data_IF_292929918055
#
_entry.id   IF_292929918055
#
_cell.length_a   1.000
_cell.length_b   1.000
_cell.length_c   1.000
_cell.angle_alpha   90.00
_cell.angle_beta   90.00
_cell.angle_gamma   90.00
#
_symmetry.space_group_name_H-M   'P 1'
#
loop_
_entity.id
_entity.type
_entity.pdbx_description
1 polymer ?
#
# COMPACT_ATOMS: atom_id res chain seq x y z
N UNK A 1 -6.63 7.22 -65.98
CA UNK A 1 -7.48 8.51 -65.08
C UNK A 1 -7.98 7.56 -64.15
N UNK A 2 -7.63 7.02 -63.12
CA UNK A 2 -6.93 8.11 -61.83
C UNK A 2 -7.56 7.83 -60.47
N UNK A 3 -6.70 7.44 -59.98
CA UNK A 3 -6.60 7.41 -58.25
C UNK A 3 -7.65 8.57 -57.59
N UNK A 4 -7.88 7.84 -56.15
CA UNK A 4 -7.57 8.07 -55.46
C UNK A 4 -8.37 7.56 -53.77
N UNK A 5 -6.70 7.57 -53.34
CA UNK A 5 -6.65 6.65 -51.78
C UNK A 5 -7.41 8.42 -51.27
N UNK A 6 -8.12 7.39 -50.15
CA UNK A 6 -9.15 7.98 -48.40
C UNK A 6 -9.91 7.07 -48.48
N UNK A 7 -9.77 7.35 -47.00
CA UNK A 7 -9.40 7.02 -45.44
C UNK A 7 -9.69 6.13 -44.91
N UNK A 8 -8.46 5.73 -44.36
CA UNK A 8 -8.70 4.70 -43.37
C UNK A 8 -8.59 5.76 -42.05
N UNK A 9 -9.61 5.72 -40.97
CA UNK A 9 -9.38 6.00 -40.04
C UNK A 9 -10.54 6.07 -38.64
N UNK A 10 -10.47 5.31 -37.47
CA UNK A 10 -11.61 5.71 -36.73
C UNK A 10 -11.51 4.26 -36.20
N UNK A 11 -10.96 3.07 -36.21
CA UNK A 11 -11.28 1.94 -35.08
C UNK A 11 -9.69 1.97 -34.51
N UNK A 12 -9.94 2.20 -33.73
CA UNK A 12 -8.80 1.68 -31.97
C UNK A 12 -8.68 2.88 -31.76
N UNK A 13 -9.55 3.90 -30.48
CA UNK A 13 -9.40 4.25 -29.39
C UNK A 13 -10.52 3.78 -28.21
N UNK A 14 -11.05 3.62 -28.87
CA UNK A 14 -12.11 2.78 -27.76
C UNK A 14 -11.37 1.43 -26.88
N UNK A 15 -10.29 0.49 -27.53
CA UNK A 15 -9.75 -0.77 -26.99
C UNK A 15 -8.42 -0.84 -26.51
N UNK A 16 -8.22 0.83 -26.20
CA UNK A 16 -7.09 1.63 -25.71
C UNK A 16 -7.31 2.16 -24.24
N UNK A 17 -8.54 2.35 -23.98
CA UNK A 17 -9.24 2.22 -22.31
C UNK A 17 -9.43 0.93 -22.18
N UNK A 18 -8.38 0.08 -21.94
CA UNK A 18 -8.38 -1.00 -21.05
C UNK A 18 -8.70 -0.56 -20.17
N UNK A 19 -10.33 -0.81 -19.90
CA UNK A 19 -11.05 -0.89 -18.10
C UNK A 19 -10.86 -2.13 -17.65
N UNK A 20 -9.51 -1.45 -16.77
CA UNK A 20 -9.07 -1.78 -15.30
C UNK A 20 -10.67 -2.31 -15.18
N UNK A 21 -11.19 -3.08 -15.00
CA UNK A 21 -12.50 -3.73 -14.81
C UNK A 21 -11.43 -4.91 -14.16
N UNK A 22 -11.00 -4.34 -12.98
CA UNK A 22 -10.65 -4.95 -12.08
C UNK A 22 -11.36 -6.67 -12.18
N UNK A 23 -11.18 -7.90 -12.57
CA UNK A 23 -11.76 -8.99 -12.68
C UNK A 23 -11.70 -9.47 -11.38
N UNK A 24 -13.01 -9.06 -10.75
CA UNK A 24 -13.19 -9.94 -9.00
C UNK A 24 -13.89 -11.59 -9.52
N UNK A 25 -13.51 -12.01 -10.93
CA UNK A 25 -14.43 -13.32 -11.26
C UNK A 25 -13.59 -14.07 -11.26
N UNK A 26 -12.24 -14.50 -10.65
CA UNK A 26 -11.59 -15.54 -10.00
C UNK A 26 -12.04 -16.14 -8.69
N UNK A 27 -12.11 -17.43 -8.25
CA UNK A 27 -12.38 -18.13 -7.06
C UNK A 27 -11.28 -17.22 -6.45
N UNK A 28 -11.68 -17.07 -5.30
CA UNK A 28 -10.72 -16.49 -4.38
C UNK A 28 -9.60 -17.71 -3.93
N UNK A 29 -8.14 -17.08 -4.08
CA UNK A 29 -7.44 -17.96 -3.83
C UNK A 29 -6.90 -17.58 -2.64
N UNK A 30 -6.69 -18.41 -1.37
CA UNK A 30 -5.70 -17.56 -0.24
C UNK A 30 -4.11 -17.09 -0.58
N UNK A 31 -3.72 -16.05 -0.09
CA UNK A 31 -2.35 -15.92 0.04
C UNK A 31 -1.95 -16.96 1.03
N UNK A 32 -0.62 -17.92 0.55
CA UNK A 32 -0.09 -18.99 1.23
C UNK A 32 1.80 -18.30 1.90
N UNK A 33 1.77 -17.91 2.80
CA UNK A 33 2.81 -17.14 4.07
C UNK A 33 2.63 -15.58 3.62
N UNK A 34 3.10 -15.24 2.47
CA UNK A 34 3.23 -13.84 1.97
C UNK A 34 2.98 -14.07 0.45
N UNK A 35 2.49 -12.81 -0.23
CA UNK A 35 3.08 -12.33 -1.58
C UNK A 35 3.33 -11.10 -1.47
N UNK A 36 4.47 -11.29 -2.50
CA UNK A 36 5.42 -9.59 -2.52
C UNK A 36 5.54 -9.26 -4.06
N UNK A 37 4.95 -8.11 -3.91
CA UNK A 37 4.88 -6.89 -5.08
C UNK A 37 6.01 -5.76 -4.99
N UNK A 38 6.63 -5.89 -6.29
CA UNK A 38 8.09 -4.55 -5.91
C UNK A 38 7.61 -3.80 -7.00
N UNK A 39 7.75 -2.31 -7.03
CA UNK A 39 7.12 -1.31 -7.49
C UNK A 39 8.16 0.24 -7.27
N UNK A 40 8.39 0.47 -8.71
CA UNK A 40 8.84 1.96 -8.40
C UNK A 40 8.06 3.20 -8.72
N UNK A 41 8.77 4.09 -7.71
CA UNK A 41 7.83 4.98 -7.56
C UNK A 41 8.10 6.64 -8.42
N UNK A 42 7.77 6.39 -9.73
CA UNK A 42 8.29 7.40 -10.67
C UNK A 42 6.78 8.34 -10.79
N UNK A 43 6.04 8.22 -10.63
CA UNK A 43 4.67 9.36 -10.41
C UNK A 43 4.42 9.87 -9.18
N UNK A 44 4.81 9.69 -8.19
CA UNK A 44 3.99 9.71 -6.42
C UNK A 44 3.90 11.13 -6.26
N UNK A 45 4.90 11.95 -6.59
CA UNK A 45 5.21 13.45 -6.22
C UNK A 45 5.20 14.40 -6.93
N UNK A 46 4.56 14.83 -7.49
CA UNK A 46 3.98 16.10 -8.88
C UNK A 46 3.98 17.39 -8.09
N UNK A 47 3.49 17.84 -7.21
CA UNK A 47 3.33 19.03 -6.27
C UNK A 47 4.38 19.32 -5.17
N UNK A 48 5.16 19.02 -4.80
CA UNK A 48 6.56 19.67 -4.08
C UNK A 48 7.50 20.03 -4.87
N UNK A 49 7.67 21.28 -5.74
CA UNK A 49 8.68 21.92 -5.98
C UNK A 49 9.38 22.30 -5.41
N UNK A 50 9.44 22.39 -4.18
CA UNK A 50 10.42 23.09 -3.10
C UNK A 50 11.50 21.99 -2.19
N UNK A 51 12.83 22.31 -3.58
CA UNK A 51 14.26 21.95 -3.40
C UNK A 51 14.87 21.26 -2.22
N UNK A 52 15.24 20.32 -2.16
CA UNK A 52 16.36 19.72 -1.27
C UNK A 52 15.11 18.20 -0.53
N UNK A 53 14.57 17.91 -0.88
CA UNK A 53 14.03 16.52 -1.01
C UNK A 53 14.72 15.22 -1.75
N UNK A 54 15.19 14.95 -1.15
CA UNK A 54 15.95 13.27 -2.18
C UNK A 54 14.34 13.30 -3.17
N UNK A 55 14.62 12.96 -4.59
CA UNK A 55 13.30 13.16 -5.50
C UNK A 55 13.41 10.95 -4.63
N UNK A 56 11.70 11.38 -4.29
CA UNK A 56 11.14 10.17 -4.32
C UNK A 56 10.63 9.01 -5.40
N UNK A 57 11.28 9.26 -6.52
CA UNK A 57 11.24 8.81 -7.85
C UNK A 57 12.56 7.84 -8.47
N UNK A 58 13.35 7.74 -6.92
CA UNK A 58 14.37 6.07 -6.87
C UNK A 58 14.05 5.72 -5.69
N UNK A 59 12.59 5.73 -5.29
CA UNK A 59 12.74 4.95 -4.12
C UNK A 59 11.66 3.60 -4.71
N UNK A 60 12.49 2.41 -4.11
CA UNK A 60 11.69 0.68 -4.53
C UNK A 60 11.26 0.64 -3.46
N UNK A 61 9.14 -0.05 -3.73
CA UNK A 61 8.57 -0.20 -2.61
C UNK A 61 8.24 -1.68 -3.02
N UNK A 62 8.45 -2.34 -1.74
CA UNK A 62 8.09 -3.65 -1.78
C UNK A 62 6.53 -3.61 -0.89
N UNK A 63 5.51 -4.37 -1.53
CA UNK A 63 4.37 -4.27 -0.54
C UNK A 63 4.25 -5.86 -0.55
N UNK A 64 4.32 -5.99 0.81
CA UNK A 64 3.99 -8.03 1.35
C UNK A 64 2.65 -8.30 1.94
N UNK A 65 1.62 -8.52 1.12
CA UNK A 65 0.65 -8.87 1.44
C UNK A 65 1.03 -10.53 2.16
N UNK A 66 -0.02 -10.13 3.41
CA UNK A 66 0.32 -11.03 4.26
C UNK A 66 -0.92 -12.12 4.85
N UNK A 67 -0.91 -13.51 4.71
CA UNK A 67 -1.78 -14.59 4.97
C UNK A 67 -2.45 -14.11 6.32
N UNK A 68 -3.61 -14.08 6.54
CA UNK A 68 -4.55 -13.53 7.49
C UNK A 68 -4.56 -15.43 8.29
N UNK A 69 -4.08 -16.65 7.53
CA UNK A 69 -4.00 -17.47 7.95
C UNK A 69 -3.43 -17.89 9.08
N UNK A 70 -3.55 -18.23 10.69
CA UNK A 70 -2.47 -18.09 11.90
C UNK A 70 -1.85 -19.18 11.27
N UNK A 71 -1.78 -20.49 10.71
CA UNK A 71 -1.14 -21.22 10.63
C UNK A 71 0.72 -20.94 10.06
N UNK A 72 0.41 -19.55 9.41
CA UNK A 72 1.65 -19.39 8.94
C UNK A 72 2.39 -18.01 10.06
N UNK A 73 2.09 -18.20 11.36
CA UNK A 73 2.78 -17.46 12.51
C UNK A 73 4.13 -17.65 12.57
N UNK A 74 4.76 -18.50 12.24
CA UNK A 74 6.11 -18.75 12.35
C UNK A 74 6.75 -18.25 11.31
N UNK A 75 6.56 -17.67 10.73
CA UNK A 75 7.02 -16.79 9.21
C UNK A 75 7.11 -15.65 9.19
N UNK A 76 6.14 -15.08 10.15
CA UNK A 76 5.85 -13.40 10.51
C UNK A 76 6.90 -12.57 11.06
N UNK A 77 8.44 -13.41 11.86
CA UNK A 77 8.90 -12.68 12.28
C UNK A 77 10.15 -12.25 10.84
N UNK A 78 10.23 -12.84 10.20
CA UNK A 78 11.08 -13.05 8.66
C UNK A 78 10.10 -11.41 7.65
N UNK A 79 8.63 -11.71 7.75
CA UNK A 79 7.35 -11.11 6.80
C UNK A 79 7.91 -9.68 7.41
N UNK A 80 7.69 -9.32 9.07
CA UNK A 80 7.97 -8.43 9.39
C UNK A 80 9.27 -7.64 9.75
N UNK A 81 10.15 -8.16 9.33
CA UNK A 81 11.49 -7.99 9.70
C UNK A 81 12.19 -6.10 8.74
N UNK A 82 12.69 -5.09 9.25
CA UNK A 82 12.61 -3.91 8.45
C UNK A 82 11.52 -3.38 7.72
N UNK A 83 10.27 -4.08 8.88
CA UNK A 83 8.89 -3.48 7.83
C UNK A 83 8.76 -1.73 8.51
N UNK A 84 8.52 -0.87 7.28
CA UNK A 84 8.31 0.64 7.74
C UNK A 84 7.15 0.95 7.72
N UNK A 85 6.14 0.34 7.46
CA UNK A 85 4.96 0.37 7.33
C UNK A 85 3.92 -0.33 7.29
N UNK A 86 2.57 -0.05 7.70
CA UNK A 86 1.78 -1.44 7.74
C UNK A 86 0.32 -0.91 7.16
N UNK A 87 -0.11 -1.79 6.50
CA UNK A 87 -2.03 -1.64 6.33
C UNK A 87 -2.82 -2.92 7.02
N UNK A 88 -3.50 -2.50 7.72
CA UNK A 88 -4.22 -3.12 8.62
C UNK A 88 -5.62 -3.61 8.06
N UNK A 89 -6.01 -4.24 7.36
CA UNK A 89 -7.71 -4.57 6.60
C UNK A 89 -8.30 -5.25 7.38
N UNK A 90 -9.54 -4.84 7.63
CA UNK A 90 -11.01 -5.85 8.23
C UNK A 90 -11.49 -5.65 7.35
N UNK A 91 -12.69 -6.59 7.35
CA UNK A 91 -14.28 -6.78 6.53
C UNK A 91 -15.08 -6.06 7.96
N UNK A 92 -15.85 -4.89 7.86
CA UNK A 92 -17.04 -4.21 8.93
C UNK A 92 -17.46 -5.33 9.06
N UNK A 93 -18.20 -6.11 7.83
CA UNK A 93 -19.42 -6.72 7.96
C UNK A 93 -19.31 -8.24 8.73
N UNK A 94 -17.75 -8.65 9.25
CA UNK A 94 -17.44 -9.94 9.16
C UNK A 94 -16.59 -9.90 10.99
N UNK A 95 -15.47 -8.62 10.91
CA UNK A 95 -14.86 -8.36 11.87
C UNK A 95 -15.40 -7.25 12.55
N UNK A 96 -14.40 -7.24 14.08
CA UNK A 96 -14.50 -6.35 14.96
C UNK A 96 -13.01 -5.47 15.10
N UNK A 97 -13.32 -4.36 15.70
CA UNK A 97 -11.74 -3.94 16.05
C UNK A 97 -11.04 -4.80 16.67
N UNK A 98 -11.70 -5.53 17.41
CA UNK A 98 -10.69 -6.63 18.67
C UNK A 98 -10.25 -7.35 17.27
N UNK A 99 -10.48 -7.54 16.86
CA UNK A 99 -9.75 -8.78 15.47
C UNK A 99 -8.53 -8.01 15.05
N UNK A 100 -8.47 -6.99 14.74
CA UNK A 100 -7.22 -6.20 14.49
C UNK A 100 -6.17 -6.36 15.66
N UNK A 101 -6.40 -6.48 16.90
CA UNK A 101 -5.63 -6.52 18.15
C UNK A 101 -3.64 -7.28 17.77
N UNK A 102 -4.57 -8.46 17.46
CA UNK A 102 -2.93 -9.44 17.32
C UNK A 102 -2.38 -8.79 15.92
N UNK A 103 -3.01 -8.43 15.29
CA UNK A 103 -2.12 -7.81 14.14
C UNK A 103 -0.72 -6.28 14.59
N UNK A 104 -2.12 -5.91 15.53
CA UNK A 104 -1.32 -4.45 15.44
C UNK A 104 -0.19 -4.80 16.48
N UNK A 105 -0.75 -5.93 17.65
CA UNK A 105 0.59 -5.95 18.17
C UNK A 105 1.94 -6.90 17.61
N UNK A 106 1.82 -7.64 16.89
CA UNK A 106 2.56 -8.42 16.16
C UNK A 106 3.48 -7.35 15.15
N UNK A 107 2.82 -7.01 14.27
CA UNK A 107 3.04 -5.77 13.07
C UNK A 107 3.68 -4.38 13.78
N UNK A 108 2.94 -3.72 14.42
CA UNK A 108 3.19 -2.61 14.37
C UNK A 108 3.60 -2.35 15.90
N UNK A 109 2.99 -3.00 17.06
CA UNK A 109 4.02 -2.61 18.90
C UNK A 109 5.34 -2.90 18.39
N UNK A 110 4.93 -4.28 18.35
CA UNK A 110 6.64 -5.59 18.38
C UNK A 110 7.94 -5.05 17.68
N UNK A 111 7.27 -4.32 16.33
CA UNK A 111 8.51 -3.52 15.37
C UNK A 111 8.82 -2.40 15.98
N UNK A 112 7.68 -1.66 16.35
CA UNK A 112 8.05 0.00 17.18
C UNK A 112 7.94 1.35 15.80
N UNK A 113 6.98 0.37 15.12
CA UNK A 113 6.59 0.96 13.83
C UNK A 113 5.42 2.33 14.38
N UNK A 114 5.81 3.16 13.68
CA UNK A 114 5.07 4.84 13.91
C UNK A 114 4.12 4.60 13.59
N UNK A 115 2.80 5.06 14.47
CA UNK A 115 1.90 5.25 13.29
C UNK A 115 1.00 6.17 12.77
N UNK A 116 2.18 7.20 12.78
CA UNK A 116 2.15 7.88 11.28
C UNK A 116 2.72 6.80 9.82
N UNK A 117 3.13 5.90 10.13
CA UNK A 117 3.61 4.87 9.24
C UNK A 117 2.22 3.44 9.11
N UNK A 118 0.76 3.39 9.79
CA UNK A 118 0.25 2.80 9.93
C UNK A 118 -1.17 2.76 9.17
N UNK A 119 -1.76 2.05 8.49
CA UNK A 119 -3.25 3.08 7.39
C UNK A 119 -4.30 1.55 8.33
N UNK A 120 -5.54 2.06 8.46
CA UNK A 120 -6.37 1.02 8.54
C UNK A 120 -7.55 1.32 7.27
N UNK A 121 -7.63 0.09 6.43
CA UNK A 121 -8.64 0.09 5.22
C UNK A 121 -9.62 -0.93 5.99
N UNK A 122 -11.52 -0.24 6.25
CA UNK A 122 -12.29 -1.21 6.34
C UNK A 122 -12.57 -1.63 5.15
N UNK A 123 -12.46 -2.86 4.71
CA UNK A 123 -12.66 -3.44 2.86
C UNK A 123 -14.21 -4.21 3.09
N UNK A 124 -15.21 -3.04 2.64
CA UNK A 124 -16.40 -3.63 2.25
C UNK A 124 -16.42 -4.46 1.28
N UNK A 125 -16.84 -5.65 1.63
CA UNK A 125 -17.01 -6.87 0.63
C UNK A 125 -18.58 -7.46 0.35
N UNK A 126 -18.84 -6.99 -1.08
CA UNK A 126 -20.18 -7.22 -1.55
C UNK A 126 -20.82 -6.77 -2.54
N UNK A 127 -21.72 -6.57 -2.94
CA UNK A 127 -22.62 -5.92 -4.42
C UNK A 127 -22.95 -4.40 -4.02
N UNK A 128 -23.61 -4.37 -2.38
CA UNK A 128 -23.60 -3.08 -1.95
C UNK A 128 -22.50 -2.58 -0.91
N UNK A 129 -22.63 -1.68 -0.89
CA UNK A 129 -22.10 -0.61 0.09
C UNK A 129 -22.39 -0.90 1.53
N UNK A 130 -21.53 -1.24 2.61
CA UNK A 130 -21.80 -1.45 4.04
C UNK A 130 -22.35 -0.57 4.28
N UNK A 131 -23.58 -0.78 5.10
CA UNK A 131 -24.36 0.47 5.77
C UNK A 131 -23.22 1.33 6.87
N UNK A 132 -23.68 2.49 6.95
CA UNK A 132 -22.98 3.59 7.57
C UNK A 132 -22.96 3.40 8.97
N UNK A 133 -24.23 2.22 9.52
CA UNK A 133 -24.12 1.87 10.64
C UNK A 133 -23.41 0.81 10.96
N UNK A 134 -22.90 0.12 10.11
CA UNK A 134 -22.10 -1.39 10.35
C UNK A 134 -20.45 -0.50 10.54
N UNK A 135 -20.19 0.27 9.48
CA UNK A 135 -19.19 1.54 9.92
C UNK A 135 -18.80 1.80 11.14
N UNK A 136 -19.53 2.40 11.45
CA UNK A 136 -19.83 3.11 13.12
C UNK A 136 -19.94 2.32 14.03
N UNK A 137 -20.18 0.88 14.21
CA UNK A 137 -20.47 0.37 15.02
C UNK A 137 -18.88 -0.55 14.76
N UNK A 138 -18.56 -0.43 13.73
CA UNK A 138 -17.06 -0.76 14.13
C UNK A 138 -16.17 -0.24 14.91
N UNK A 139 -15.95 -0.76 16.48
CA UNK A 139 -15.47 -0.86 17.77
C UNK A 139 -13.93 -0.36 17.07
N UNK A 140 -13.06 0.66 16.68
CA UNK A 140 -11.96 0.80 16.44
C UNK A 140 -10.99 0.84 17.98
N UNK A 141 -9.74 -0.27 17.63
CA UNK A 141 -8.62 -0.02 19.11
C UNK A 141 -8.52 1.03 19.41
N UNK A 142 -8.45 1.48 20.68
CA UNK A 142 -8.17 3.01 21.12
C UNK A 142 -7.03 2.97 20.65
N UNK A 143 -5.81 2.42 20.55
CA UNK A 143 -4.70 2.70 20.21
C UNK A 143 -4.23 2.98 18.86
N UNK A 144 -5.46 3.17 17.77
CA UNK A 144 -5.58 2.96 16.54
C UNK A 144 -6.42 4.04 16.03
N UNK A 145 -7.24 4.67 16.96
CA UNK A 145 -7.83 5.61 17.00
C UNK A 145 -7.25 7.23 16.32
N UNK A 146 -6.17 7.45 16.35
CA UNK A 146 -5.62 8.55 15.75
C UNK A 146 -4.59 8.37 13.91
N UNK A 147 -4.94 7.23 13.79
CA UNK A 147 -4.46 6.06 12.72
C UNK A 147 -5.19 6.95 11.74
N UNK A 148 -4.88 6.97 10.18
CA UNK A 148 -5.75 7.01 9.04
C UNK A 148 -6.72 5.77 8.65
N UNK A 149 -8.23 5.94 8.75
CA UNK A 149 -8.86 4.74 8.22
C UNK A 149 -9.61 5.47 7.27
N UNK A 150 -9.46 4.50 6.17
CA UNK A 150 -10.81 4.71 5.29
C UNK A 150 -11.58 3.23 5.20
N UNK A 151 -12.76 3.51 4.65
CA UNK A 151 -13.65 2.86 4.26
C UNK A 151 -14.03 2.46 3.27
N UNK A 152 -13.57 1.53 2.31
CA UNK A 152 -14.15 1.53 0.93
C UNK A 152 -14.22 -0.22 0.35
N UNK A 153 -14.79 -0.11 -1.12
CA UNK A 153 -15.47 -1.12 -1.73
C UNK A 153 -14.50 -0.98 -3.22
N UNK A 154 -13.24 -1.99 -3.05
CA UNK A 154 -12.54 -1.73 -4.09
C UNK A 154 -13.03 -2.51 -5.66
N UNK A 155 -14.25 -2.46 -5.81
CA UNK A 155 -15.23 -2.84 -7.04
C UNK A 155 -15.62 -1.91 -7.43
N UNK A 156 -15.50 -0.50 -6.63
CA UNK A 156 -16.21 0.43 -7.32
C UNK A 156 -15.57 2.03 -6.77
N UNK A 157 -14.26 1.86 -5.91
CA UNK A 157 -13.68 3.02 -5.88
C UNK A 157 -12.52 2.91 -6.26
N UNK A 158 -11.61 2.13 -6.62
CA UNK A 158 -10.12 2.04 -6.94
C UNK A 158 -9.70 2.89 -7.46
N UNK A 159 -10.14 4.14 -7.91
CA UNK A 159 -8.96 4.98 -8.24
C UNK A 159 -9.09 5.84 -6.64
N UNK A 160 -10.02 6.07 -5.76
CA UNK A 160 -9.69 6.47 -4.38
C UNK A 160 -8.87 5.89 -3.55
N UNK A 161 -8.96 4.72 -3.94
CA UNK A 161 -8.09 4.17 -2.79
C UNK A 161 -6.89 4.07 -2.97
N UNK A 162 -6.37 3.68 -5.01
CA UNK A 162 -5.29 4.21 -5.23
C UNK A 162 -4.46 5.51 -4.68
N UNK A 163 -5.33 6.79 -4.83
CA UNK A 163 -5.41 8.11 -4.32
C UNK A 163 -4.46 7.84 -2.39
N UNK A 164 -5.76 7.46 -1.69
CA UNK A 164 -5.55 7.23 -0.24
C UNK A 164 -3.58 6.08 -0.06
N UNK A 165 -3.67 5.23 -0.65
CA UNK A 165 -2.52 4.09 -0.54
C UNK A 165 -1.22 4.73 -1.29
N UNK A 166 -1.65 5.61 -2.01
CA UNK A 166 -0.67 6.89 -2.44
C UNK A 166 -0.17 7.56 -1.55
N UNK A 167 -1.06 8.63 -0.63
CA UNK A 167 -0.42 9.27 0.23
C UNK A 167 -0.21 8.47 1.55
N UNK A 168 -0.39 7.55 2.12
CA UNK A 168 0.31 6.41 2.88
C UNK A 168 1.17 6.17 2.99
N UNK A 169 2.10 5.83 1.50
CA UNK A 169 3.09 5.52 1.34
C UNK A 169 4.58 6.90 1.32
N UNK A 170 3.52 7.79 0.85
CA UNK A 170 4.17 9.25 1.19
C UNK A 170 4.59 8.98 2.60
N UNK A 171 3.77 9.02 3.40
CA UNK A 171 3.63 9.15 4.81
C UNK A 171 4.90 8.31 5.27
N UNK A 172 5.13 7.29 4.89
CA UNK A 172 5.98 6.49 5.32
C UNK A 172 7.65 6.79 4.75
N UNK A 173 7.78 7.18 3.34
CA UNK A 173 8.65 7.29 3.11
C UNK A 173 9.27 8.85 3.85
N UNK A 174 8.47 9.90 3.91
CA UNK A 174 9.08 11.14 4.71
C UNK A 174 9.21 10.57 6.02
N UNK A 175 8.98 9.56 6.72
CA UNK A 175 9.29 9.26 8.03
C UNK A 175 11.00 8.87 7.45
N UNK A 176 11.08 7.29 6.45
CA UNK A 176 12.07 6.97 6.20
C UNK A 176 13.11 8.18 6.15
N UNK A 177 13.28 8.95 5.07
CA UNK A 177 13.92 9.94 5.60
C UNK A 177 14.74 10.85 6.29
N UNK A 178 13.46 11.32 7.82
CA UNK A 178 13.91 11.69 8.64
C UNK A 178 14.97 10.48 9.86
N UNK A 179 14.77 9.50 9.38
CA UNK A 179 15.44 8.59 9.83
C UNK A 179 16.93 8.46 9.46
N UNK A 180 17.09 8.09 8.27
CA UNK A 180 18.19 8.64 7.49
C UNK A 180 19.07 9.89 7.78
N UNK A 181 18.38 10.83 7.96
CA UNK A 181 18.91 12.07 8.18
C UNK A 181 19.37 12.41 9.72
N UNK A 182 18.69 12.08 10.54
CA UNK A 182 18.99 11.76 11.85
C UNK A 182 19.98 10.76 12.17
N UNK A 183 20.19 10.03 11.16
CA UNK A 183 21.33 8.89 11.44
C UNK A 183 22.71 9.54 10.93
N UNK A 184 22.76 10.08 9.55
CA UNK A 184 23.59 10.85 9.18
C UNK A 184 24.27 12.44 10.26
N UNK A 185 22.97 12.92 11.08
CA UNK A 185 23.75 14.04 11.52
C UNK A 185 24.17 13.29 12.92
N UNK A 186 24.11 11.94 13.41
CA UNK A 186 24.63 11.09 14.31
C UNK A 186 25.95 10.52 14.07
N UNK A 187 26.61 10.49 12.59
CA UNK A 187 27.45 10.47 11.65
C UNK A 187 27.53 8.73 12.05
N UNK A 188 26.43 8.14 11.38
CA UNK A 188 26.37 7.07 11.17
C UNK A 188 25.57 6.98 9.63
N UNK A 189 26.34 7.31 8.77
CA UNK A 189 26.40 7.19 7.54
C UNK A 189 26.71 5.84 6.91
N UNK A 190 25.99 5.33 6.22
CA UNK A 190 25.86 3.97 5.27
C UNK A 190 27.60 4.43 4.66
N UNK A 191 28.79 3.79 4.87
CA UNK A 191 29.28 3.92 3.78
C UNK A 191 29.30 2.79 2.75
N UNK A 192 28.79 3.40 1.62
CA UNK A 192 28.47 2.35 0.38
C UNK A 192 29.76 1.63 -0.10
N UNK A 193 29.97 0.77 0.70
CA UNK A 193 31.18 -0.40 0.01
C UNK A 193 30.79 -0.78 -1.27
N UNK A 194 30.95 0.06 -1.93
CA UNK A 194 30.91 -0.63 -3.58
C UNK A 194 32.60 -0.57 -3.27
N UNK A 195 32.77 -2.23 -2.81
CA UNK A 195 34.25 -2.54 -3.46
C UNK A 195 33.75 -2.84 -5.38
N UNK A 196 34.54 -1.74 -5.34
CA UNK A 196 34.83 -2.04 -6.83
C UNK A 196 35.93 -3.66 -7.01
N UNK A 197 34.72 -4.81 -6.83
CA UNK A 197 35.79 -6.00 -7.47
C UNK A 197 36.53 -5.75 -8.85
N UNK A 198 37.50 -4.82 -8.70
CA UNK A 198 38.24 -5.47 -9.88
C UNK A 198 38.55 -6.51 -10.20
N UNK A 199 37.94 -7.12 -11.53
CA UNK A 199 38.25 -8.20 -11.94
C UNK A 199 38.55 -8.17 -13.28
#
# INVERSE_FOLDING_TARGET
MEDSETMKRGEDSSERERKFEFEFTSNYVPTKAARIQEFETHEFFAESQQSGTRRLQDSEIHLWDVSGDRKYEDCWPAIKEDAEGVILVANPEEHSGKDLQLWFTEFVEKENIKLECVMVILNEQGSKKTNHEQISSFEILPKLRGVHHVAHHFGSEALQMKMEVNNFMASVLRVDQRRFQEAESHGLSYEDNRDEEDF
#
